data_IF_179919858646
#
_entry.id   IF_179919858646
#
_cell.length_a   1.000
_cell.length_b   1.000
_cell.length_c   1.000
_cell.angle_alpha   90.00
_cell.angle_beta   90.00
_cell.angle_gamma   90.00
#
_symmetry.space_group_name_H-M   'P 1'
#
loop_
_entity.id
_entity.type
_entity.pdbx_description
1 polymer ?
#
# COMPACT_ATOMS: atom_id res chain seq x y z
N UNK A 1 20.55 -41.05 -1.76
CA UNK A 1 21.46 -39.45 -1.50
C UNK A 1 23.22 -40.14 -1.40
N UNK A 2 23.74 -39.45 -2.52
CA UNK A 2 25.11 -39.42 -2.41
C UNK A 2 25.74 -38.28 -1.28
N UNK A 3 27.03 -37.99 -1.46
CA UNK A 3 27.27 -37.64 -0.68
C UNK A 3 27.61 -36.05 -1.32
N UNK A 4 27.17 -35.88 -2.30
CA UNK A 4 27.09 -34.87 -3.30
C UNK A 4 26.39 -34.32 -3.06
N UNK A 5 24.71 -34.85 -2.51
CA UNK A 5 23.62 -34.18 -2.15
C UNK A 5 23.32 -33.11 -0.79
N UNK A 6 24.31 -34.16 -0.14
CA UNK A 6 24.36 -33.67 1.31
C UNK A 6 24.88 -32.41 1.37
N UNK A 7 25.85 -31.97 0.43
CA UNK A 7 26.60 -31.04 0.32
C UNK A 7 26.00 -30.14 -0.45
N UNK A 8 24.91 -30.11 -1.22
CA UNK A 8 24.39 -28.93 -1.93
C UNK A 8 23.45 -28.49 -0.52
N UNK A 9 22.56 -29.42 -0.16
CA UNK A 9 22.14 -29.30 0.89
C UNK A 9 22.34 -28.02 1.74
N UNK A 10 23.92 -28.49 2.63
CA UNK A 10 24.65 -27.49 3.09
C UNK A 10 24.80 -26.27 2.76
N UNK A 11 25.19 -26.08 1.59
CA UNK A 11 24.93 -25.05 0.82
C UNK A 11 23.95 -23.89 0.30
N UNK A 12 22.88 -24.88 0.60
CA UNK A 12 21.63 -24.03 0.31
C UNK A 12 21.40 -23.52 1.79
N UNK A 13 21.31 -24.45 3.06
CA UNK A 13 20.99 -23.82 4.53
C UNK A 13 22.32 -22.32 4.52
N UNK A 14 23.44 -22.80 4.38
CA UNK A 14 24.47 -21.53 3.97
C UNK A 14 24.07 -20.23 3.69
N UNK A 15 23.61 -20.50 2.17
CA UNK A 15 23.20 -19.54 1.62
C UNK A 15 21.98 -18.99 2.06
N UNK A 16 20.73 -19.46 2.50
CA UNK A 16 19.71 -19.48 2.95
C UNK A 16 20.39 -18.16 4.47
N UNK A 17 20.95 -18.50 5.41
CA UNK A 17 21.49 -17.85 6.61
C UNK A 17 22.40 -16.30 5.87
N UNK A 18 23.48 -16.51 5.50
CA UNK A 18 23.25 -15.63 4.18
C UNK A 18 22.67 -14.00 4.21
N UNK A 19 22.11 -14.84 3.43
CA UNK A 19 21.19 -14.13 2.70
C UNK A 19 20.10 -13.25 3.89
N UNK A 20 19.76 -13.96 5.03
CA UNK A 20 19.27 -13.52 5.96
C UNK A 20 19.88 -12.41 6.81
N UNK A 21 21.05 -12.54 7.00
CA UNK A 21 22.50 -11.91 7.77
C UNK A 21 22.72 -10.63 6.48
N UNK A 22 22.80 -11.25 5.44
CA UNK A 22 23.40 -9.38 4.63
C UNK A 22 21.94 -8.44 4.94
N UNK A 23 20.45 -9.31 4.38
CA UNK A 23 19.43 -8.11 4.63
C UNK A 23 19.25 -7.51 5.42
N UNK A 24 19.72 -8.36 7.20
CA UNK A 24 19.37 -7.67 8.14
C UNK A 24 20.53 -6.75 8.67
N UNK A 25 21.47 -6.36 8.48
CA UNK A 25 22.67 -5.23 8.22
C UNK A 25 23.04 -4.64 6.93
N UNK A 26 22.50 -4.76 6.00
CA UNK A 26 23.08 -3.89 4.65
C UNK A 26 22.61 -2.70 4.74
N UNK A 27 22.72 -1.65 4.92
CA UNK A 27 21.64 -0.04 4.62
C UNK A 27 21.65 0.07 2.59
N UNK A 28 22.73 -0.56 1.92
CA UNK A 28 22.83 -0.71 0.34
C UNK A 28 21.73 -1.06 -0.32
N UNK A 29 20.61 -0.56 -0.93
CA UNK A 29 19.53 -1.31 -1.74
C UNK A 29 20.07 -2.42 -2.97
N UNK A 30 21.21 -2.23 -3.69
CA UNK A 30 21.42 -3.30 -4.59
C UNK A 30 22.01 -4.73 -3.61
N UNK A 31 22.60 -4.16 -2.43
CA UNK A 31 22.59 -5.28 -1.90
C UNK A 31 21.72 -6.11 -1.58
N UNK A 32 20.65 -5.53 -0.81
CA UNK A 32 19.49 -6.12 -0.33
C UNK A 32 18.86 -6.54 -1.59
N UNK A 33 18.79 -6.10 -2.55
CA UNK A 33 18.31 -6.64 -4.12
C UNK A 33 18.75 -7.76 -4.45
N UNK A 34 20.10 -7.58 -4.28
CA UNK A 34 20.81 -9.00 -4.96
C UNK A 34 20.77 -10.46 -3.92
N UNK A 35 20.64 -9.92 -2.23
CA UNK A 35 20.19 -11.17 -1.43
C UNK A 35 19.03 -11.48 -1.06
N UNK A 36 18.15 -10.44 -1.69
CA UNK A 36 16.45 -10.85 -1.50
C UNK A 36 15.69 -11.67 -2.62
N UNK A 37 16.37 -11.45 -3.55
CA UNK A 37 16.22 -12.41 -5.19
C UNK A 37 16.32 -14.05 -5.36
N UNK A 38 17.50 -14.23 -4.58
CA UNK A 38 17.42 -16.07 -4.26
C UNK A 38 16.72 -16.43 -2.70
N UNK A 39 16.45 -15.76 -2.05
CA UNK A 39 15.39 -15.75 -0.97
C UNK A 39 14.32 -15.77 -1.31
N UNK A 40 13.71 -15.17 -2.50
CA UNK A 40 12.40 -14.76 -2.59
C UNK A 40 12.04 -15.84 -3.93
N UNK A 41 13.35 -16.05 -4.61
CA UNK A 41 12.47 -16.39 -5.78
C UNK A 41 13.04 -18.09 -6.05
N UNK A 42 13.90 -18.60 -5.39
CA UNK A 42 14.70 -19.98 -5.43
C UNK A 42 14.71 -21.04 -4.04
N UNK A 43 15.53 -20.20 -3.05
CA UNK A 43 16.02 -20.95 -1.92
C UNK A 43 14.71 -21.84 -1.41
N UNK A 44 13.89 -20.73 -0.83
CA UNK A 44 12.61 -21.69 0.23
C UNK A 44 12.39 -22.51 -0.44
N UNK A 45 11.40 -22.38 -2.02
CA UNK A 45 11.02 -23.79 -2.46
C UNK A 45 11.71 -24.85 -3.06
N UNK A 46 13.49 -24.67 -3.18
CA UNK A 46 14.30 -25.61 -3.48
C UNK A 46 14.29 -26.43 -2.57
N UNK A 47 14.53 -26.06 -1.07
CA UNK A 47 14.90 -26.52 0.15
C UNK A 47 13.34 -27.03 0.64
N UNK A 48 12.26 -26.56 0.34
CA UNK A 48 11.02 -27.31 0.83
C UNK A 48 10.89 -28.56 -0.41
N UNK A 49 11.12 -28.79 -1.49
CA UNK A 49 11.12 -29.70 -2.67
C UNK A 49 12.34 -30.76 -1.91
N UNK A 50 13.57 -30.24 -1.53
CA UNK A 50 14.18 -31.24 -1.24
C UNK A 50 13.84 -32.27 -0.06
N UNK A 51 13.40 -31.41 1.03
CA UNK A 51 12.65 -31.96 2.60
C UNK A 51 11.32 -32.99 2.38
N UNK A 52 10.68 -32.77 1.24
CA UNK A 52 10.09 -33.73 0.72
C UNK A 52 10.23 -35.38 -0.06
N UNK A 53 11.58 -35.04 -0.73
CA UNK A 53 11.84 -36.06 -1.46
C UNK A 53 11.35 -35.78 -2.61
N UNK A 54 10.78 -34.47 -2.99
CA UNK A 54 10.06 -34.69 -4.88
C UNK A 54 10.70 -33.72 -5.78
N UNK A 55 12.21 -34.19 -5.82
CA UNK A 55 12.86 -33.33 -6.76
C UNK A 55 12.56 -33.87 -8.37
N UNK A 56 12.04 -33.34 -9.34
CA UNK A 56 11.46 -33.02 -10.24
C UNK A 56 13.07 -33.68 -10.95
N UNK A 57 12.67 -35.01 -12.52
CA UNK A 57 13.90 -35.48 -13.34
C UNK A 57 14.55 -34.17 -14.36
N UNK A 58 13.83 -33.41 -14.53
CA UNK A 58 14.57 -32.38 -15.66
C UNK A 58 15.16 -31.08 -15.05
N UNK A 59 15.54 -30.59 -15.83
CA UNK A 59 16.46 -29.26 -14.91
C UNK A 59 15.74 -28.06 -15.37
N UNK A 60 14.67 -28.31 -16.44
CA UNK A 60 13.75 -26.92 -16.91
C UNK A 60 12.71 -27.00 -15.76
N UNK A 61 12.17 -28.08 -15.57
CA UNK A 61 10.97 -28.29 -15.01
C UNK A 61 11.14 -28.45 -13.59
N UNK A 62 12.14 -29.32 -12.85
CA UNK A 62 12.99 -28.56 -11.11
C UNK A 62 13.04 -27.15 -11.11
N UNK A 63 13.36 -26.26 -12.57
CA UNK A 63 13.52 -24.70 -11.54
C UNK A 63 12.27 -24.56 -11.67
N UNK A 64 11.50 -24.71 -12.65
CA UNK A 64 9.77 -24.36 -12.78
C UNK A 64 9.10 -24.18 -11.31
N UNK A 65 9.06 -25.34 -11.38
CA UNK A 65 8.66 -25.94 -9.28
C UNK A 65 9.15 -25.11 -8.64
N UNK A 66 10.88 -24.93 -8.75
CA UNK A 66 11.29 -24.33 -7.24
C UNK A 66 10.88 -22.69 -7.27
N UNK A 67 11.01 -22.27 -8.61
CA UNK A 67 10.18 -21.09 -8.70
C UNK A 67 8.96 -20.82 -8.28
N UNK A 68 7.87 -21.84 -8.92
CA UNK A 68 6.35 -21.65 -8.40
C UNK A 68 5.96 -21.74 -6.80
N UNK A 69 6.78 -22.51 -6.35
CA UNK A 69 6.80 -22.82 -5.12
C UNK A 69 7.21 -22.06 -4.22
N UNK A 70 8.48 -21.30 -4.86
CA UNK A 70 9.22 -20.01 -3.94
C UNK A 70 7.73 -19.04 -3.76
N UNK A 71 7.45 -19.01 -5.01
CA UNK A 71 6.33 -17.77 -5.27
C UNK A 71 5.56 -18.29 -4.31
N UNK A 72 4.65 -19.31 -4.18
CA UNK A 72 3.40 -19.68 -3.37
C UNK A 72 3.92 -19.22 -2.14
N UNK A 73 5.23 -19.85 -1.71
CA UNK A 73 5.27 -19.44 -0.12
C UNK A 73 5.43 -18.08 -0.16
N UNK A 74 5.76 -17.07 -0.73
CA UNK A 74 5.75 -15.86 -0.45
C UNK A 74 4.79 -15.41 -0.43
N UNK A 75 3.27 -15.47 -1.26
CA UNK A 75 2.31 -15.48 -1.09
C UNK A 75 1.48 -15.69 0.51
N UNK A 76 1.55 -17.28 0.95
CA UNK A 76 1.16 -17.92 1.96
C UNK A 76 1.69 -16.91 3.22
N UNK A 77 2.97 -16.68 2.76
CA UNK A 77 3.87 -15.72 4.02
C UNK A 77 3.23 -14.73 4.02
N UNK A 78 2.98 -13.78 3.42
CA UNK A 78 2.30 -12.85 3.17
C UNK A 78 1.06 -12.43 3.84
N UNK A 79 0.41 -13.34 4.04
CA UNK A 79 -1.23 -13.79 4.01
C UNK A 79 -1.11 -13.72 5.59
N UNK A 80 0.04 -14.81 6.04
CA UNK A 80 0.12 -15.25 7.62
C UNK A 80 0.32 -13.90 8.65
N UNK A 81 1.33 -13.28 8.05
CA UNK A 81 2.01 -11.76 8.22
C UNK A 81 0.73 -11.35 8.27
N UNK A 82 0.38 -10.24 7.27
CA UNK A 82 -1.18 -9.87 7.49
C UNK A 82 -2.30 -10.52 8.60
N UNK A 83 -2.49 -11.09 8.92
CA UNK A 83 -3.03 -12.10 9.85
C UNK A 83 -2.58 -11.86 11.34
N UNK A 84 -1.46 -11.60 11.49
CA UNK A 84 -0.70 -11.09 12.44
C UNK A 84 -0.12 -9.59 12.82
N UNK A 85 -0.26 -8.98 11.42
CA UNK A 85 -0.71 -7.55 11.57
C UNK A 85 0.91 -7.21 11.55
N UNK A 86 1.19 -8.36 10.44
CA UNK A 86 3.30 -7.97 11.06
C UNK A 86 3.75 -7.45 9.53
N UNK A 87 3.08 -7.46 8.90
CA UNK A 87 3.90 -6.71 7.10
C UNK A 87 4.94 -6.02 7.20
N UNK A 88 5.81 -6.26 7.57
CA UNK A 88 6.64 -5.82 7.71
C UNK A 88 8.11 -6.56 6.87
N UNK A 89 9.42 -5.94 6.65
CA UNK A 89 10.15 -6.12 6.02
C UNK A 89 10.80 -7.25 6.80
N UNK A 90 10.87 -7.41 8.21
CA UNK A 90 11.48 -8.15 9.28
C UNK A 90 10.73 -9.51 9.23
N UNK A 91 9.58 -9.06 9.41
CA UNK A 91 8.54 -10.44 9.52
C UNK A 91 8.49 -11.54 7.87
N UNK A 92 8.30 -10.74 7.07
CA UNK A 92 9.16 -11.69 5.80
C UNK A 92 10.23 -12.02 5.92
N UNK A 93 11.31 -11.62 6.14
CA UNK A 93 12.54 -12.23 6.18
C UNK A 93 13.05 -13.35 7.39
N UNK A 94 12.30 -12.85 8.60
CA UNK A 94 12.39 -14.03 9.42
C UNK A 94 11.42 -15.36 8.78
N UNK A 95 10.48 -15.14 8.75
CA UNK A 95 9.43 -16.04 7.94
C UNK A 95 9.58 -17.54 6.59
N UNK A 96 10.26 -16.30 5.88
CA UNK A 96 11.04 -16.98 4.67
C UNK A 96 12.32 -17.87 4.91
N UNK A 97 12.95 -17.47 5.67
CA UNK A 97 14.52 -17.48 6.40
C UNK A 97 14.21 -18.81 7.45
N UNK A 98 13.57 -19.00 7.79
CA UNK A 98 12.81 -19.59 9.08
C UNK A 98 12.15 -20.84 8.25
N UNK A 99 11.57 -21.04 7.11
CA UNK A 99 10.64 -21.75 6.32
C UNK A 99 12.37 -22.69 5.34
N UNK A 100 13.29 -21.52 4.74
CA UNK A 100 14.24 -21.92 4.02
C UNK A 100 14.89 -22.89 4.74
N UNK A 101 15.69 -22.67 6.11
CA UNK A 101 16.23 -23.33 7.29
C UNK A 101 15.57 -24.97 7.95
N UNK A 102 14.64 -24.79 8.25
CA UNK A 102 13.59 -25.90 8.74
C UNK A 102 13.56 -26.72 7.64
N UNK A 103 13.50 -26.73 6.41
CA UNK A 103 13.52 -27.15 5.61
C UNK A 103 14.12 -28.16 5.17
N UNK A 104 15.40 -26.94 4.71
CA UNK A 104 16.76 -27.62 5.01
C UNK A 104 17.96 -28.35 5.99
N UNK A 105 17.12 -28.32 7.20
CA UNK A 105 17.31 -29.06 8.36
C UNK A 105 16.73 -30.64 8.28
N UNK A 106 15.27 -30.28 7.87
CA UNK A 106 14.48 -32.09 7.62
C UNK A 106 15.07 -32.52 6.05
N UNK A 107 15.16 -31.59 5.43
CA UNK A 107 16.30 -32.85 4.37
C UNK A 107 17.46 -33.05 4.29
N UNK A 108 18.46 -32.41 6.03
CA UNK A 108 19.92 -32.77 6.27
C UNK A 108 19.10 -34.38 7.44
N UNK A 109 18.03 -34.28 7.85
CA UNK A 109 17.74 -35.59 8.99
C UNK A 109 16.93 -36.59 7.95
N UNK A 110 16.65 -36.29 6.75
CA UNK A 110 16.47 -37.38 6.12
C UNK A 110 17.02 -38.27 5.11
N UNK A 111 18.21 -37.19 5.20
CA UNK A 111 19.63 -38.00 4.32
C UNK A 111 20.18 -39.43 5.40
N UNK A 112 20.00 -40.67 4.46
CA UNK A 112 20.13 -41.78 4.96
C UNK A 112 21.44 -41.53 5.63
N UNK A 113 21.62 -42.03 7.22
CA UNK A 113 22.74 -42.06 7.50
C UNK A 113 23.31 -43.27 6.98
N UNK A 114 24.41 -43.01 6.38
CA UNK A 114 24.91 -44.37 6.12
C UNK A 114 25.42 -45.25 7.17
N UNK A 115 24.72 -46.64 6.94
CA UNK A 115 25.12 -47.67 7.53
C UNK A 115 24.38 -48.50 7.89
N UNK A 116 23.30 -48.86 7.17
CA UNK A 116 22.62 -50.23 7.40
C UNK A 116 22.36 -51.18 5.75
N UNK A 117 22.70 -52.01 5.99
CA UNK A 117 23.49 -53.01 4.76
C UNK A 117 21.97 -52.78 4.16
N UNK A 118 21.79 -52.90 2.77
CA UNK A 118 21.09 -53.00 1.78
C UNK A 118 19.81 -54.19 1.82
N UNK A 119 18.52 -53.59 2.21
CA UNK A 119 17.36 -53.77 2.17
C UNK A 119 17.20 -53.84 0.65
N UNK A 120 16.29 -55.29 0.43
CA UNK A 120 15.83 -55.42 -1.16
C UNK A 120 15.16 -54.59 -1.81
N UNK A 121 15.32 -53.98 -2.58
CA UNK A 121 14.72 -52.81 -3.41
C UNK A 121 13.11 -53.13 -3.36
N UNK A 122 12.31 -51.87 -2.88
CA UNK A 122 11.46 -52.14 -2.85
C UNK A 122 10.39 -52.07 -4.27
N UNK A 123 9.60 -52.91 -4.43
CA UNK A 123 8.89 -52.97 -5.83
C UNK A 123 8.25 -51.61 -6.26
N UNK A 124 9.17 -51.25 -7.77
CA UNK A 124 8.51 -49.96 -8.42
C UNK A 124 7.22 -49.19 -8.34
N UNK A 125 6.39 -50.16 -8.36
CA UNK A 125 4.89 -50.33 -7.92
C UNK A 125 4.79 -49.05 -7.09
N UNK A 126 5.78 -48.97 -5.83
CA UNK A 126 5.25 -48.48 -4.64
C UNK A 126 5.91 -46.32 -4.63
N UNK A 127 6.77 -46.40 -5.98
CA UNK A 127 7.07 -45.03 -6.58
C UNK A 127 6.28 -44.81 -7.34
N UNK A 128 5.34 -45.09 -8.55
CA UNK A 128 4.19 -44.74 -9.16
C UNK A 128 3.55 -43.98 -8.19
N UNK A 129 3.20 -44.40 -6.77
CA UNK A 129 2.26 -44.08 -5.89
C UNK A 129 2.62 -42.95 -5.28
N UNK A 130 3.88 -42.64 -4.97
CA UNK A 130 4.65 -41.50 -4.61
C UNK A 130 4.43 -40.66 -5.28
N UNK A 131 4.43 -40.64 -6.78
CA UNK A 131 4.72 -39.93 -7.83
C UNK A 131 3.05 -39.30 -7.92
N UNK A 132 2.40 -40.30 -8.14
CA UNK A 132 0.96 -39.61 -8.20
C UNK A 132 0.79 -38.94 -6.96
N UNK A 133 1.07 -39.32 -5.91
CA UNK A 133 0.81 -38.29 -4.39
C UNK A 133 1.18 -36.78 -4.30
N UNK A 134 2.50 -36.96 -5.23
CA UNK A 134 2.96 -35.71 -5.16
C UNK A 134 2.71 -34.49 -6.27
N UNK A 135 1.88 -35.20 -7.85
CA UNK A 135 1.31 -34.46 -8.33
C UNK A 135 -0.01 -34.00 -7.75
N UNK A 136 -0.80 -34.91 -6.95
CA UNK A 136 -2.20 -34.40 -5.93
C UNK A 136 -2.11 -33.42 -5.03
N UNK A 137 -0.43 -33.22 -4.21
CA UNK A 137 0.10 -32.52 -3.70
C UNK A 137 0.49 -30.74 -4.58
N UNK A 138 1.12 -30.98 -5.27
CA UNK A 138 1.08 -30.07 -6.39
C UNK A 138 -0.10 -29.63 -7.14
N UNK A 139 -0.38 -29.97 -7.50
CA UNK A 139 -1.90 -29.92 -7.98
C UNK A 139 -3.04 -29.21 -6.83
N UNK A 140 -2.96 -29.49 -5.71
CA UNK A 140 -4.08 -28.86 -4.97
C UNK A 140 -2.85 -27.84 -4.29
N UNK A 141 -1.80 -27.42 -4.12
CA UNK A 141 -1.07 -26.34 -3.52
C UNK A 141 -1.34 -24.98 -5.29
N UNK A 142 -1.29 -25.22 -6.33
CA UNK A 142 -2.14 -24.58 -7.57
C UNK A 142 -2.87 -24.53 -7.03
N UNK A 143 -4.11 -25.13 -7.01
CA UNK A 143 -5.08 -24.64 -6.81
C UNK A 143 -5.99 -24.12 -5.74
N UNK A 144 -5.06 -23.75 -4.52
CA UNK A 144 -5.14 -23.22 -3.29
C UNK A 144 -4.43 -21.93 -3.63
N UNK A 145 -3.12 -22.23 -4.23
CA UNK A 145 -3.17 -20.56 -4.80
C UNK A 145 -3.85 -19.76 -5.92
N UNK A 146 -4.24 -20.51 -6.94
CA UNK A 146 -5.43 -19.98 -7.24
C UNK A 146 -6.66 -19.75 -7.07
N UNK A 147 -7.08 -20.32 -5.80
CA UNK A 147 -8.51 -19.89 -5.32
C UNK A 147 -8.30 -18.76 -4.26
N UNK A 148 -6.75 -18.55 -3.97
CA UNK A 148 -6.88 -17.32 -3.08
C UNK A 148 -6.17 -15.77 -3.88
N UNK A 149 -5.50 -16.46 -5.00
CA UNK A 149 -5.60 -15.27 -6.12
C UNK A 149 -6.84 -14.83 -6.26
N UNK A 150 -7.79 -15.79 -7.19
CA UNK A 150 -9.10 -15.35 -7.20
C UNK A 150 -10.02 -14.63 -6.08
N UNK A 151 -9.89 -15.11 -4.48
CA UNK A 151 -10.29 -14.56 -3.55
C UNK A 151 -9.92 -13.20 -3.29
N UNK A 152 -8.79 -13.00 -3.38
CA UNK A 152 -8.24 -11.75 -3.33
C UNK A 152 -8.42 -10.25 -4.56
N UNK A 153 -8.98 -11.19 -5.65
CA UNK A 153 -8.99 -10.48 -6.68
C UNK A 153 -11.01 -9.91 -6.58
N UNK A 154 -11.89 -11.39 -6.29
CA UNK A 154 -13.29 -10.92 -5.77
C UNK A 154 -13.57 -10.06 -4.99
N UNK A 155 -12.81 -9.83 -3.96
CA UNK A 155 -12.94 -9.04 -2.59
C UNK A 155 -12.20 -7.81 -2.71
N UNK A 156 -11.06 -8.03 -3.45
CA UNK A 156 -10.81 -6.46 -4.34
C UNK A 156 -11.80 -5.78 -5.38
N UNK A 157 -12.40 -6.51 -6.01
CA UNK A 157 -13.32 -6.02 -6.70
C UNK A 157 -14.78 -5.32 -5.71
N UNK A 158 -15.15 -5.92 -4.96
CA UNK A 158 -16.01 -5.32 -3.89
C UNK A 158 -15.78 -4.30 -3.37
N UNK A 159 -14.49 -4.08 -2.31
CA UNK A 159 -13.49 -3.41 -1.91
C UNK A 159 -12.58 -2.46 -2.55
N UNK A 160 -13.01 -1.60 -3.19
CA UNK A 160 -12.17 -0.55 -4.03
C UNK A 160 -12.14 0.47 -2.90
N UNK A 161 -11.13 0.02 -1.91
CA UNK A 161 -11.26 1.14 -0.42
C UNK A 161 -10.25 2.15 -0.64
N UNK A 162 -9.69 2.55 -2.16
CA UNK A 162 -8.93 3.66 -2.65
C UNK A 162 -9.67 4.35 -3.72
N UNK A 163 -10.72 4.83 -3.87
CA UNK A 163 -11.55 5.54 -4.52
C UNK A 163 -11.42 6.37 -3.98
N UNK A 164 -10.94 7.62 -3.05
CA UNK A 164 -11.38 8.38 -2.20
C UNK A 164 -10.98 9.69 -3.08
N UNK A 165 -12.52 10.77 -2.88
CA UNK A 165 -13.07 12.01 -3.43
C UNK A 165 -11.61 12.74 -3.61
N UNK A 166 -11.72 13.20 -4.13
CA UNK A 166 -10.22 14.36 -4.44
C UNK A 166 -10.65 16.09 -4.48
N UNK A 167 -9.83 16.38 -3.30
CA UNK A 167 -9.78 17.62 -3.39
C UNK A 167 -8.54 18.59 -3.50
N UNK A 168 -8.93 20.11 -3.93
CA UNK A 168 -7.46 20.83 -4.24
C UNK A 168 -8.10 21.95 -4.47
N UNK A 169 -7.04 22.49 -3.88
CA UNK A 169 -6.95 24.21 -4.19
C UNK A 169 -5.63 24.81 -4.91
N UNK A 170 -5.85 25.58 -5.55
CA UNK A 170 -4.62 25.79 -6.59
C UNK A 170 -4.36 26.94 -6.99
N UNK A 171 -3.70 28.30 -6.85
CA UNK A 171 -3.47 29.41 -7.68
C UNK A 171 -3.76 29.77 -8.49
N UNK A 172 -4.74 31.02 -9.01
CA UNK A 172 -5.18 31.30 -10.60
C UNK A 172 -4.06 31.89 -10.62
N UNK A 173 -3.75 31.19 -12.00
CA UNK A 173 -2.59 31.87 -13.28
C UNK A 173 -3.07 32.86 -13.77
N UNK A 174 -2.36 34.30 -13.08
CA UNK A 174 -2.58 35.91 -13.36
C UNK A 174 -3.07 36.51 -12.52
N UNK A 175 -3.62 35.77 -11.60
CA UNK A 175 -4.57 36.67 -10.73
C UNK A 175 -4.81 35.95 -9.41
N UNK A 176 -3.79 36.95 -8.10
CA UNK A 176 -3.21 36.64 -6.98
C UNK A 176 -3.71 36.45 -6.05
N UNK A 177 -5.02 37.13 -6.30
CA UNK A 177 -6.61 36.80 -5.06
C UNK A 177 -7.40 36.19 -5.80
N UNK A 178 -7.16 35.28 -6.44
CA UNK A 178 -7.85 33.46 -6.54
C UNK A 178 -7.31 32.77 -6.53
N UNK A 179 -8.13 31.35 -6.07
CA UNK A 179 -7.53 30.02 -6.30
C UNK A 179 -9.19 29.49 -6.87
N UNK A 180 -8.63 28.64 -7.60
CA UNK A 180 -9.08 27.18 -8.00
C UNK A 180 -9.93 26.29 -7.48
N UNK A 181 -10.62 26.22 -6.82
CA UNK A 181 -11.28 24.31 -6.01
C UNK A 181 -11.78 23.99 -6.80
N UNK A 182 -11.43 22.45 -6.57
CA UNK A 182 -11.67 21.71 -7.39
C UNK A 182 -12.00 20.62 -6.79
N UNK A 183 -13.18 19.98 -7.29
CA UNK A 183 -13.11 18.26 -6.70
C UNK A 183 -13.95 17.24 -7.58
N UNK A 184 -13.34 15.83 -7.08
CA UNK A 184 -13.37 14.93 -7.85
C UNK A 184 -14.10 14.08 -7.58
N UNK A 185 -15.24 13.53 -7.71
CA UNK A 185 -15.81 12.03 -7.22
C UNK A 185 -15.40 11.22 -7.85
N UNK A 186 -14.31 10.14 -7.03
CA UNK A 186 -13.36 8.91 -7.31
C UNK A 186 -14.32 8.02 -6.45
N UNK A 187 -15.50 7.54 -5.99
CA UNK A 187 -16.14 6.85 -5.44
C UNK A 187 -16.92 6.26 -6.28
N UNK A 188 -17.43 4.89 -5.73
CA UNK A 188 -18.36 4.16 -6.96
C UNK A 188 -19.72 4.39 -7.30
N UNK A 189 -20.02 5.23 -6.11
CA UNK A 189 -21.17 6.10 -6.31
C UNK A 189 -21.73 7.16 -6.71
N UNK A 190 -22.61 7.95 -7.39
CA UNK A 190 -23.20 9.40 -7.37
C UNK A 190 -23.11 9.71 -5.85
N UNK A 191 -22.82 11.18 -5.57
CA UNK A 191 -22.42 11.51 -4.21
C UNK A 191 -22.60 12.99 -4.42
N UNK A 192 -23.46 13.36 -3.06
CA UNK A 192 -23.90 15.48 -3.06
C UNK A 192 -22.79 15.47 -1.68
N UNK A 193 -22.14 16.61 -2.30
CA UNK A 193 -21.15 17.32 -1.28
C UNK A 193 -21.26 18.59 -0.51
N UNK A 194 -21.11 18.82 0.51
CA UNK A 194 -21.32 20.48 0.78
C UNK A 194 -19.81 20.29 0.64
N UNK A 195 -19.41 22.03 0.22
CA UNK A 195 -18.40 22.32 0.39
C UNK A 195 -17.72 24.12 1.38
N UNK A 196 -17.34 23.63 2.07
CA UNK A 196 -16.78 25.40 2.85
C UNK A 196 -15.52 25.72 2.46
N UNK A 197 -15.38 26.58 2.23
CA UNK A 197 -14.22 28.08 2.09
C UNK A 197 -14.03 28.48 3.38
N UNK A 198 -12.53 28.73 3.91
CA UNK A 198 -12.49 29.81 4.80
C UNK A 198 -11.40 30.58 4.54
N UNK A 199 -11.16 31.42 4.73
CA UNK A 199 -10.28 32.48 4.69
C UNK A 199 -9.82 32.80 6.29
N UNK A 200 -8.57 32.34 7.01
CA UNK A 200 -7.96 32.90 8.10
C UNK A 200 -9.15 32.50 9.07
N UNK A 201 -9.70 30.79 9.04
CA UNK A 201 -10.47 29.91 9.92
C UNK A 201 -11.92 30.81 10.00
N UNK A 202 -12.16 31.81 8.85
CA UNK A 202 -13.77 32.71 8.76
C UNK A 202 -14.52 31.99 7.78
N UNK A 203 -15.48 31.17 7.63
CA UNK A 203 -16.20 30.66 6.39
C UNK A 203 -16.73 31.99 5.94
N UNK A 204 -15.93 32.29 4.52
CA UNK A 204 -16.38 33.01 3.62
C UNK A 204 -17.26 32.53 2.29
N UNK A 205 -16.94 31.56 2.06
CA UNK A 205 -18.05 31.04 0.92
C UNK A 205 -18.72 29.13 1.53
N UNK A 206 -19.62 29.11 1.18
CA UNK A 206 -20.39 27.72 1.45
C UNK A 206 -21.18 26.97 0.49
N UNK A 207 -20.77 25.93 -0.42
CA UNK A 207 -22.19 25.46 -1.49
C UNK A 207 -22.12 24.13 -0.73
N UNK A 208 -23.78 24.14 -0.92
CA UNK A 208 -24.37 23.05 0.38
C UNK A 208 -24.71 21.31 -0.49
N UNK A 209 -24.78 21.42 -2.04
CA UNK A 209 -25.20 20.71 -2.81
C UNK A 209 -24.65 20.45 -4.12
N UNK A 210 -23.63 20.16 -4.09
CA UNK A 210 -22.71 19.83 -5.48
C UNK A 210 -22.89 18.36 -6.17
N UNK A 211 -23.55 17.81 -6.87
CA UNK A 211 -23.71 16.45 -6.74
C UNK A 211 -22.76 16.29 -7.87
N UNK A 212 -22.05 14.85 -8.37
CA UNK A 212 -21.13 14.55 -9.03
C UNK A 212 -21.37 12.93 -8.66
N UNK A 213 -21.74 12.08 -10.17
CA UNK A 213 -21.12 11.32 -10.57
C UNK A 213 -19.73 10.64 -10.57
N UNK A 214 -19.77 9.33 -10.37
CA UNK A 214 -18.63 8.29 -10.55
C UNK A 214 -17.35 9.09 -11.77
N UNK A 215 -16.58 9.77 -11.20
CA UNK A 215 -15.17 9.85 -11.85
C UNK A 215 -15.43 11.80 -12.45
N UNK A 216 -16.65 12.17 -12.18
CA UNK A 216 -17.27 14.24 -12.72
C UNK A 216 -16.02 14.94 -11.45
N UNK A 217 -16.06 15.75 -12.16
CA UNK A 217 -15.47 16.68 -11.44
C UNK A 217 -15.61 18.41 -11.32
N UNK A 218 -16.08 18.51 -10.26
CA UNK A 218 -16.36 20.23 -10.34
C UNK A 218 -15.26 20.97 -9.95
N UNK A 219 -15.37 22.53 -10.32
CA UNK A 219 -14.33 23.60 -10.13
C UNK A 219 -15.03 24.69 -10.32
N UNK A 220 -14.16 25.76 -9.44
CA UNK A 220 -15.39 26.81 -9.28
C UNK A 220 -13.89 28.34 -8.57
N UNK A 221 -13.90 29.26 -9.10
CA UNK A 221 -13.21 29.78 -8.94
C UNK A 221 -13.75 30.78 -7.81
N UNK A 222 -12.40 30.52 -6.53
CA UNK A 222 -12.70 31.75 -5.45
C UNK A 222 -11.91 32.61 -5.75
N UNK A 223 -12.07 34.17 -5.57
CA UNK A 223 -11.39 35.49 -5.53
C UNK A 223 -11.87 35.87 -3.99
N UNK A 224 -10.94 36.09 -2.90
CA UNK A 224 -10.47 37.45 -2.06
C UNK A 224 -10.22 38.51 -2.82
N UNK A 225 -11.62 39.60 -2.42
CA UNK A 225 -11.07 40.73 -3.39
C UNK A 225 -10.78 41.59 -1.87
N UNK A 226 -9.86 42.54 -2.26
CA UNK A 226 -9.11 43.57 -1.34
C UNK A 226 -9.09 43.61 0.29
N UNK A 227 -8.60 43.24 0.76
CA UNK A 227 -8.17 43.40 2.19
C UNK A 227 -8.02 45.07 2.41
N UNK A 228 -9.93 45.79 2.41
CA UNK A 228 -9.81 47.57 2.92
C UNK A 228 -10.69 47.43 4.23
N UNK A 229 -11.24 46.33 4.53
CA UNK A 229 -11.14 45.71 5.71
C UNK A 229 -12.56 44.37 5.77
N UNK A 230 -12.14 43.37 6.61
CA UNK A 230 -12.69 42.09 6.28
C UNK A 230 -14.30 42.19 6.16
N UNK A 231 -14.95 41.24 5.15
CA UNK A 231 -16.58 41.51 5.12
C UNK A 231 -16.78 40.81 6.23
N UNK A 232 -17.86 41.70 6.98
CA UNK A 232 -18.55 40.83 7.85
C UNK A 232 -18.72 39.70 7.47
N UNK A 233 -19.25 38.46 8.69
CA UNK A 233 -19.87 36.72 8.45
C UNK A 233 -21.14 37.91 7.24
N UNK A 234 -21.82 36.70 6.03
CA UNK A 234 -22.46 36.40 4.74
C UNK A 234 -22.96 36.04 6.10
N UNK A 235 -24.15 36.46 6.18
CA UNK A 235 -25.53 35.42 7.50
C UNK A 235 -25.80 34.53 6.71
N UNK A 236 -25.63 32.94 7.32
CA UNK A 236 -25.99 32.14 6.63
C UNK A 236 -27.57 32.48 6.22
N UNK A 237 -27.47 31.88 4.86
CA UNK A 237 -28.93 31.86 3.97
C UNK A 237 -29.88 31.09 5.22
N UNK A 238 -31.38 32.09 5.45
CA UNK A 238 -32.21 31.44 6.65
C UNK A 238 -32.41 30.38 6.50
N UNK A 239 -32.28 29.42 7.45
CA UNK A 239 -32.39 28.05 8.13
C UNK A 239 -34.08 28.47 8.27
N UNK A 240 -34.44 27.81 7.63
CA UNK A 240 -35.74 27.34 7.83
C UNK A 240 -36.28 27.05 8.97
N UNK A 241 -36.57 27.64 9.90
CA UNK A 241 -37.56 27.10 11.08
C UNK A 241 -37.37 26.05 11.70
N UNK A 242 -36.37 25.54 12.47
CA UNK A 242 -36.89 24.65 13.68
C UNK A 242 -35.13 24.12 14.45
N UNK A 243 -35.35 24.72 15.81
CA UNK A 243 -34.67 23.98 16.74
C UNK A 243 -33.32 24.75 17.19
N UNK A 244 -33.67 25.75 18.67
CA UNK A 244 -32.65 25.96 19.84
C UNK A 244 -31.27 25.43 19.85
N UNK A 245 -30.22 25.79 20.21
CA UNK A 245 -29.14 25.67 21.31
C UNK A 245 -27.91 25.57 20.66
N UNK A 246 -27.14 26.46 21.18
CA UNK A 246 -26.07 26.85 21.62
C UNK A 246 -24.94 28.00 21.16
N UNK A 247 -24.14 28.98 20.89
CA UNK A 247 -23.64 30.35 20.02
C UNK A 247 -22.57 29.25 20.40
N UNK A 248 -21.77 29.60 18.84
CA UNK A 248 -20.37 29.54 18.73
C UNK A 248 -19.68 30.77 18.80
N UNK A 249 -18.27 30.45 19.31
CA UNK A 249 -17.85 31.65 19.92
C UNK A 249 -17.12 32.50 18.60
N UNK A 250 -17.75 33.78 18.84
CA UNK A 250 -16.85 34.62 18.27
C UNK A 250 -15.41 34.99 18.96
N UNK A 251 -14.44 34.30 17.77
CA UNK A 251 -13.03 34.22 18.07
C UNK A 251 -12.64 35.41 17.17
N UNK A 252 -12.43 36.71 17.62
CA UNK A 252 -11.89 37.43 16.90
C UNK A 252 -10.30 37.71 17.24
N UNK A 253 -9.63 37.15 16.62
CA UNK A 253 -7.98 37.28 16.71
C UNK A 253 -8.02 38.07 15.99
N UNK A 254 -7.06 39.52 15.68
CA UNK A 254 -6.51 40.28 15.10
C UNK A 254 -5.21 39.47 14.36
N UNK A 255 -5.45 39.35 13.05
CA UNK A 255 -4.49 38.45 12.19
C UNK A 255 -3.87 39.67 11.69
N UNK A 256 -2.65 39.53 11.78
CA UNK A 256 -1.42 41.10 11.78
C UNK A 256 -1.51 41.21 10.27
N UNK A 257 -1.59 42.34 9.83
CA UNK A 257 -1.01 43.28 8.47
C UNK A 257 0.18 42.62 8.08
N UNK A 258 0.08 42.27 7.20
CA UNK A 258 1.13 41.33 6.59
C UNK A 258 1.35 40.15 6.14
N UNK A 259 0.33 39.26 6.86
CA UNK A 259 0.39 37.55 6.47
C UNK A 259 -0.16 37.35 5.13
N UNK A 260 0.33 36.35 4.33
CA UNK A 260 -0.46 35.87 3.07
C UNK A 260 -1.74 35.36 3.63
N UNK A 261 -3.20 35.24 2.98
CA UNK A 261 -4.39 34.56 3.85
C UNK A 261 -3.96 33.39 4.11
N UNK A 262 -4.40 32.54 4.51
CA UNK A 262 -4.51 30.95 4.74
C UNK A 262 -6.07 30.55 4.25
N UNK A 263 -6.19 30.36 2.69
CA UNK A 263 -7.45 29.60 2.33
C UNK A 263 -7.86 28.29 2.51
N UNK A 264 -8.62 27.65 3.37
CA UNK A 264 -8.97 26.24 3.44
C UNK A 264 -10.03 26.24 3.01
N UNK A 265 -10.43 24.94 2.28
CA UNK A 265 -11.52 24.11 1.70
C UNK A 265 -11.62 22.75 2.50
N UNK A 266 -13.01 22.65 3.16
CA UNK A 266 -13.66 21.73 3.99
C UNK A 266 -14.76 21.30 2.65
N UNK A 267 -14.67 20.03 3.05
CA UNK A 267 -15.86 18.96 1.80
C UNK A 267 -16.32 17.98 3.16
N UNK A 268 -17.93 17.91 2.45
CA UNK A 268 -18.69 16.88 3.51
C UNK A 268 -19.35 16.58 2.14
N UNK A 269 -19.78 14.83 2.91
CA UNK A 269 -20.78 14.79 2.32
C UNK A 269 -22.40 15.23 3.12
N UNK A 270 -22.84 15.53 1.52
CA UNK A 270 -24.31 16.23 2.51
C UNK A 270 -25.05 15.83 3.32
N UNK A 271 -25.27 14.38 3.38
CA UNK A 271 -25.70 13.83 4.16
C UNK A 271 -25.30 13.14 5.22
N UNK A 272 -23.84 13.37 5.26
CA UNK A 272 -23.11 13.25 6.89
C UNK A 272 -22.09 14.45 6.62
N UNK A 273 -22.42 15.31 7.75
CA UNK A 273 -21.29 16.35 8.15
C UNK A 273 -20.21 15.84 9.07
N UNK A 274 -19.72 14.45 9.15
CA UNK A 274 -18.32 13.77 9.64
C UNK A 274 -17.28 14.78 8.77
N UNK A 275 -16.29 15.08 8.38
CA UNK A 275 -15.48 16.09 7.73
C UNK A 275 -14.94 14.88 7.03
N UNK A 276 -15.09 14.62 5.46
CA UNK A 276 -14.34 13.61 5.27
C UNK A 276 -12.65 14.55 4.42
N UNK A 277 -13.18 15.31 4.42
CA UNK A 277 -11.61 15.67 3.44
C UNK A 277 -11.33 17.53 3.85
N UNK A 278 -9.92 18.07 4.09
CA UNK A 278 -9.58 19.18 4.42
C UNK A 278 -8.43 19.42 3.82
N UNK A 279 -8.29 20.51 2.90
CA UNK A 279 -7.02 21.05 2.17
C UNK A 279 -6.72 22.07 2.23
N UNK A 280 -5.55 22.57 3.04
CA UNK A 280 -5.30 24.13 2.98
C UNK A 280 -4.29 24.16 1.97
N UNK A 281 -4.72 25.65 1.29
CA UNK A 281 -3.72 26.80 0.66
C UNK A 281 -3.11 27.66 1.66
N UNK A 282 -1.90 28.02 1.82
CA UNK A 282 -1.44 29.37 2.20
C UNK A 282 -0.58 30.13 1.37
N UNK A 283 -0.63 31.10 0.68
CA UNK A 283 -0.23 31.73 -0.58
C UNK A 283 1.49 31.56 -0.19
N UNK A 284 2.33 31.58 -1.12
CA UNK A 284 3.62 31.80 -0.82
C UNK A 284 4.00 33.12 -0.94
N UNK A 285 5.23 33.05 0.56
CA UNK A 285 5.89 34.31 0.87
C UNK A 285 6.61 35.05 -0.28
N UNK A 286 6.30 34.95 -1.32
CA UNK A 286 6.97 35.31 -2.47
C UNK A 286 6.54 36.57 -2.80
N UNK A 287 7.16 37.84 -3.31
CA UNK A 287 6.52 39.13 -3.70
C UNK A 287 5.65 39.13 -4.80
N UNK A 288 4.45 39.97 -5.34
CA UNK A 288 3.58 39.77 -6.07
C UNK A 288 4.08 41.62 -6.87
N UNK A 289 5.02 41.82 -7.20
CA UNK A 289 5.51 42.97 -7.41
C UNK A 289 6.80 43.28 -8.07
N UNK A 290 7.58 43.99 -8.85
CA UNK A 290 8.57 44.38 -9.07
C UNK A 290 9.36 45.18 -7.86
N UNK A 291 8.50 45.94 -6.84
CA UNK A 291 8.66 46.41 -6.06
C UNK A 291 9.47 45.54 -4.77
N UNK A 292 10.34 44.82 -4.91
CA UNK A 292 10.95 43.79 -3.88
C UNK A 292 12.02 43.99 -3.15
N UNK A 293 11.45 44.38 -1.64
CA UNK A 293 13.02 44.44 -0.70
C UNK A 293 13.16 42.99 -0.81
N UNK A 294 14.36 42.17 -1.45
CA UNK A 294 14.58 41.06 -1.62
C UNK A 294 14.33 39.50 -1.56
N UNK A 295 12.90 39.67 -1.46
CA UNK A 295 12.12 38.69 -1.72
C UNK A 295 11.89 38.35 -3.64
N UNK A 296 11.93 36.87 -3.57
CA UNK A 296 12.26 35.78 -4.95
C UNK A 296 10.85 36.31 -5.73
N UNK A 297 10.59 36.34 -7.37
CA UNK A 297 9.31 36.61 -7.81
C UNK A 297 8.57 35.26 -7.40
N UNK A 298 7.67 34.97 -7.91
CA UNK A 298 6.66 33.51 -7.36
C UNK A 298 6.71 33.17 -8.62
N UNK A 299 7.79 31.98 -9.32
CA UNK A 299 7.50 31.08 -9.79
C UNK A 299 6.46 29.82 -9.57
N UNK A 300 5.47 30.24 -10.08
CA UNK A 300 3.61 29.32 -10.09
C UNK A 300 3.96 28.55 -11.26
#
# INVERSE_FOLDING_TARGET
MSRSDSRATLLELAAALACVAVLGWSPHPLVDLAAAAPLVVYLPGRAVLRALDADPEGRLERASVTVALSLALVIVSGLLLNLADSITRQGFLLLLGAIACAASIVALARAPRAAAPAAPEAPRAQRATAWAANLTMATLAVALAGAAVALAVVLNLDRRDFVTTQLWVVPKQGDAEAVVIGLRNAEAGAERYAIEVLVDHSLVQSWSDVPLKPGETWTTTFRWAGLGKYPRPVQPLKEGARGQGAPLATVSERVGLGAAPRVEALVYRSEDRSSVYRRAWTAPQCALGDDTHGRPPCVF
#
